data_IF_256209799638
#
_entry.id   IF_256209799638
#
_cell.length_a   1.000
_cell.length_b   1.000
_cell.length_c   1.000
_cell.angle_alpha   90.00
_cell.angle_beta   90.00
_cell.angle_gamma   90.00
#
_symmetry.space_group_name_H-M   'P 1'
#
loop_
_entity.id
_entity.type
_entity.pdbx_description
1 polymer ?
#
# COMPACT_ATOMS: atom_id res chain seq x y z
N UNK A 1 -0.79 -14.31 21.20
CA UNK A 1 -1.46 -13.45 21.14
C UNK A 1 -2.38 -13.43 20.03
N UNK A 2 -3.59 -13.40 20.21
CA UNK A 2 -4.96 -12.97 19.39
C UNK A 2 -4.77 -11.70 17.98
N UNK A 3 -4.64 -12.48 16.81
CA UNK A 3 -4.22 -11.15 16.00
C UNK A 3 -5.79 -10.74 15.76
N UNK A 4 -5.97 -9.41 15.33
CA UNK A 4 -7.66 -9.00 14.86
C UNK A 4 -7.51 -8.53 13.25
N UNK A 5 -8.17 -8.94 12.51
CA UNK A 5 -7.97 -8.52 10.79
C UNK A 5 -8.54 -7.82 10.59
N UNK A 6 -9.13 -6.74 9.78
CA UNK A 6 -9.46 -5.39 9.15
C UNK A 6 -9.14 -5.42 8.12
N UNK A 7 -10.48 -5.22 7.63
CA UNK A 7 -10.57 -4.72 5.81
C UNK A 7 -10.43 -3.51 5.61
N UNK A 8 -10.14 -3.30 4.84
CA UNK A 8 -9.91 -1.54 4.32
C UNK A 8 -9.90 -1.94 2.46
N UNK A 9 -10.69 -0.62 1.82
CA UNK A 9 -10.49 -0.62 0.26
C UNK A 9 -9.37 0.29 0.00
N UNK A 10 -8.34 -0.61 -0.61
CA UNK A 10 -7.33 0.30 -1.42
C UNK A 10 -7.80 1.44 -2.08
N UNK A 11 -8.60 1.16 -3.22
CA UNK A 11 -9.12 2.82 -3.77
C UNK A 11 -9.64 3.59 -3.03
N UNK A 12 -10.57 3.85 -1.51
CA UNK A 12 -10.82 4.42 -0.83
C UNK A 12 -9.97 5.41 -0.29
N UNK A 13 -8.55 4.04 0.09
CA UNK A 13 -7.54 4.21 1.17
C UNK A 13 -7.00 5.89 0.27
N UNK A 14 -6.62 5.12 -1.30
CA UNK A 14 -5.90 6.05 -2.00
C UNK A 14 -6.94 7.57 -2.10
N UNK A 15 -8.19 7.49 -2.14
CA UNK A 15 -8.76 8.58 -2.26
C UNK A 15 -8.69 9.42 -1.21
N UNK A 16 -8.75 9.21 0.41
CA UNK A 16 -8.68 9.18 1.32
C UNK A 16 -7.12 10.33 1.64
N UNK A 17 -6.41 9.52 0.64
CA UNK A 17 -4.51 9.97 1.26
C UNK A 17 -4.96 11.26 0.37
N UNK A 18 -5.71 11.80 -0.37
CA UNK A 18 -5.63 12.78 -1.67
C UNK A 18 -5.52 14.15 -0.78
N UNK A 19 -6.51 14.23 0.42
CA UNK A 19 -5.97 15.34 1.72
C UNK A 19 -5.68 15.17 3.06
N UNK A 20 -5.54 15.79 3.87
CA UNK A 20 -4.94 15.52 5.19
C UNK A 20 -6.30 15.20 5.59
N UNK A 21 -7.61 16.37 5.54
CA UNK A 21 -8.52 16.49 6.26
C UNK A 21 -9.21 14.92 6.12
N UNK A 22 -9.53 14.42 4.72
CA UNK A 22 -9.86 13.65 4.40
C UNK A 22 -9.53 11.89 4.98
N UNK A 23 -8.01 12.16 4.88
CA UNK A 23 -7.28 10.98 5.81
C UNK A 23 -7.21 10.34 7.09
N UNK A 24 -7.66 12.37 7.61
CA UNK A 24 -8.20 11.92 9.33
C UNK A 24 -8.82 11.40 9.61
N UNK A 25 -10.16 11.75 8.67
CA UNK A 25 -11.31 11.01 9.06
C UNK A 25 -11.08 9.87 8.09
N UNK A 26 -11.01 9.15 7.62
CA UNK A 26 -10.66 8.10 7.20
C UNK A 26 -9.98 7.13 8.04
N UNK A 27 -8.94 7.50 8.77
CA UNK A 27 -8.44 6.62 9.72
C UNK A 27 -9.19 6.58 10.81
N UNK A 28 -9.61 8.05 11.19
CA UNK A 28 -10.64 7.76 12.59
C UNK A 28 -11.76 6.83 12.40
N UNK A 29 -12.85 6.67 11.14
CA UNK A 29 -13.65 5.53 10.50
C UNK A 29 -13.07 4.06 10.97
N UNK A 30 -11.83 3.86 10.70
CA UNK A 30 -10.78 2.54 10.42
C UNK A 30 -10.63 2.12 12.29
N UNK A 31 -10.36 3.42 12.96
CA UNK A 31 -10.15 2.95 14.56
C UNK A 31 -11.15 2.42 15.30
N UNK A 32 -12.41 3.41 14.90
CA UNK A 32 -13.86 2.95 15.12
C UNK A 32 -14.29 1.22 15.01
N UNK A 33 -13.55 1.11 13.71
CA UNK A 33 -14.26 -0.37 13.23
C UNK A 33 -13.21 -1.59 14.05
N UNK A 34 -11.72 -0.76 14.34
CA UNK A 34 -11.10 -1.99 15.19
C UNK A 34 -11.42 -1.57 16.55
N UNK A 35 -11.68 -0.55 17.07
CA UNK A 35 -11.99 -0.70 18.63
C UNK A 35 -13.52 -1.51 18.38
N UNK A 36 -14.86 -1.68 18.02
CA UNK A 36 -15.64 -2.58 17.88
C UNK A 36 -16.00 -3.55 16.92
N UNK A 37 -16.58 -4.48 17.49
CA UNK A 37 -16.98 -5.67 16.57
C UNK A 37 -18.00 -5.22 15.40
N UNK A 38 -18.96 -4.56 16.06
CA UNK A 38 -20.21 -4.19 15.52
C UNK A 38 -19.82 -2.87 14.36
N UNK A 39 -18.56 -2.48 14.54
CA UNK A 39 -18.19 -1.01 14.24
C UNK A 39 -18.92 0.52 14.65
N UNK A 40 -19.37 -0.08 15.88
CA UNK A 40 -20.65 1.00 16.68
C UNK A 40 -19.92 1.23 17.62
N UNK A 41 -20.00 2.49 18.22
CA UNK A 41 -19.85 3.49 19.29
C UNK A 41 -21.25 3.76 20.17
N UNK A 42 -21.34 3.34 21.28
CA UNK A 42 -22.79 3.45 21.87
C UNK A 42 -22.24 4.87 22.82
N UNK A 43 -23.41 5.39 23.02
CA UNK A 43 -23.48 6.92 23.69
C UNK A 43 -21.98 7.41 23.51
N UNK A 44 -21.71 7.97 22.42
CA UNK A 44 -20.20 8.47 21.83
C UNK A 44 -20.14 9.89 22.71
N UNK A 45 -19.61 10.33 23.65
CA UNK A 45 -19.34 11.17 24.59
C UNK A 45 -17.70 11.31 23.46
N UNK A 46 -17.79 12.62 23.61
CA UNK A 46 -16.24 12.99 22.83
C UNK A 46 -14.83 12.30 23.76
N UNK A 47 -15.26 12.72 25.26
CA UNK A 47 -13.91 11.86 26.62
C UNK A 47 -14.29 10.30 26.13
N UNK A 48 -14.99 9.56 25.41
CA UNK A 48 -14.92 8.18 25.53
C UNK A 48 -14.53 7.68 24.54
N UNK A 49 -15.00 8.56 23.35
CA UNK A 49 -14.31 8.48 21.63
C UNK A 49 -12.94 8.40 22.04
N UNK A 50 -12.23 9.54 22.65
CA UNK A 50 -10.87 9.83 23.02
C UNK A 50 -10.07 8.89 23.55
N UNK A 51 -10.59 8.34 24.68
CA UNK A 51 -10.22 7.46 25.92
C UNK A 51 -9.90 6.11 25.11
N UNK A 52 -11.31 5.85 24.04
CA UNK A 52 -10.98 4.84 23.46
C UNK A 52 -10.38 4.00 22.52
N UNK A 53 -10.03 5.78 21.27
CA UNK A 53 -8.98 5.38 20.30
C UNK A 53 -7.85 6.11 20.56
N UNK A 54 -7.26 6.20 21.97
CA UNK A 54 -6.10 6.58 22.29
C UNK A 54 -5.35 8.31 21.76
N UNK A 55 -6.42 9.06 21.61
CA UNK A 55 -6.31 10.29 20.99
C UNK A 55 -6.49 12.07 21.68
N UNK A 56 -5.85 12.67 21.23
CA UNK A 56 -5.87 13.67 22.46
C UNK A 56 -7.35 14.35 22.02
N UNK A 57 -7.98 15.57 22.94
CA UNK A 57 -9.23 16.35 22.59
C UNK A 57 -9.23 16.92 21.41
N UNK A 58 -8.77 17.39 20.59
CA UNK A 58 -8.38 18.71 19.78
C UNK A 58 -8.65 17.90 18.63
N UNK A 59 -7.85 16.78 18.57
CA UNK A 59 -7.89 15.45 17.28
C UNK A 59 -8.84 15.02 17.30
N UNK A 60 -9.47 14.26 18.34
CA UNK A 60 -10.79 13.72 18.63
C UNK A 60 -11.74 14.59 17.80
N UNK A 61 -12.14 15.95 18.50
CA UNK A 61 -13.04 16.58 17.93
C UNK A 61 -12.85 17.30 16.03
N UNK A 62 -11.53 17.00 15.76
CA UNK A 62 -11.24 17.42 14.83
C UNK A 62 -11.78 16.38 13.26
N UNK A 63 -11.08 15.03 13.67
CA UNK A 63 -11.40 13.91 13.33
C UNK A 63 -12.52 12.99 13.14
N UNK A 64 -13.58 13.65 14.80
CA UNK A 64 -14.47 13.45 14.53
C UNK A 64 -15.65 14.20 12.93
N UNK A 65 -15.26 15.71 13.20
CA UNK A 65 -16.24 16.75 12.18
C UNK A 65 -16.17 15.94 11.03
N UNK A 66 -14.30 15.82 10.70
CA UNK A 66 -14.26 15.81 9.56
C UNK A 66 -15.01 14.41 8.84
N UNK A 67 -14.76 13.41 9.64
CA UNK A 67 -15.55 12.13 9.30
C UNK A 67 -16.99 12.12 9.19
N UNK A 68 -17.78 13.28 10.10
CA UNK A 68 -18.96 13.29 9.60
C UNK A 68 -18.90 13.98 7.90
N UNK A 69 -18.49 15.16 8.26
CA UNK A 69 -18.13 15.62 6.95
C UNK A 69 -18.10 14.91 5.07
N UNK A 70 -17.20 13.81 5.54
CA UNK A 70 -16.88 12.99 4.23
C UNK A 70 -17.58 11.86 4.17
N UNK A 71 -18.43 11.61 5.23
CA UNK A 71 -19.69 10.44 5.46
C UNK A 71 -19.06 8.70 6.22
N UNK A 72 -17.59 9.18 6.43
CA UNK A 72 -16.91 7.91 7.38
C UNK A 72 -17.64 7.39 8.20
N UNK A 73 -18.52 8.20 9.18
CA UNK A 73 -19.15 8.03 10.26
C UNK A 73 -20.24 9.06 9.94
N UNK A 74 -21.51 7.75 10.65
CA UNK A 74 -22.72 8.97 11.36
C UNK A 74 -23.61 8.28 12.19
N UNK A 75 -24.56 9.30 12.85
CA UNK A 75 -24.97 8.94 13.91
C UNK A 75 -26.38 8.23 13.44
N UNK A 76 -26.36 7.22 14.14
CA UNK A 76 -27.40 6.67 14.31
C UNK A 76 -28.46 6.61 16.04
N UNK A 77 -29.25 7.08 16.23
CA UNK A 77 -29.64 7.70 17.43
C UNK A 77 -28.27 8.17 17.90
N UNK A 78 -28.51 7.34 19.04
CA UNK A 78 -27.16 7.91 20.62
C UNK A 78 -25.84 7.14 20.18
N UNK A 79 -25.70 6.32 18.64
CA UNK A 79 -25.18 5.17 18.30
C UNK A 79 -24.15 5.87 17.35
N UNK A 80 -22.74 6.28 17.14
CA UNK A 80 -21.90 6.62 15.97
C UNK A 80 -21.13 5.22 15.54
N UNK A 81 -21.98 5.23 14.15
CA UNK A 81 -21.31 3.90 13.36
C UNK A 81 -20.46 4.39 12.15
N UNK A 82 -19.56 3.82 12.09
CA UNK A 82 -18.28 3.58 10.94
C UNK A 82 -19.37 3.31 9.63
N UNK A 83 -19.27 4.29 8.61
CA UNK A 83 -20.09 3.56 7.68
C UNK A 83 -19.37 2.35 6.92
N UNK A 84 -19.85 1.36 6.24
CA UNK A 84 -19.11 0.08 5.51
C UNK A 84 -19.42 0.32 4.52
N UNK A 85 -17.67 0.81 3.54
CA UNK A 85 -17.46 1.18 2.44
C UNK A 85 -18.67 -0.08 1.74
N UNK A 86 -19.18 0.70 0.38
CA UNK A 86 -19.39 -0.72 0.11
C UNK A 86 -18.36 -0.84 -1.18
N UNK A 87 -17.81 -1.98 -1.02
CA UNK A 87 -16.35 -2.67 -1.34
C UNK A 87 -16.75 -3.50 -2.37
N UNK A 88 -16.09 -3.26 -3.30
CA UNK A 88 -15.57 -4.43 -4.38
C UNK A 88 -14.64 -5.27 -3.93
N UNK A 89 -15.17 -6.22 -4.20
CA UNK A 89 -14.34 -7.68 -3.29
C UNK A 89 -13.30 -7.47 -3.49
N UNK A 90 -12.78 -7.41 -5.17
CA UNK A 90 -11.26 -7.14 -5.74
C UNK A 90 -10.34 -5.97 -5.24
N UNK A 91 -10.75 -5.48 -4.93
CA UNK A 91 -10.17 -4.45 -3.99
C UNK A 91 -9.81 -4.21 -2.35
N UNK A 92 -10.34 -5.08 -1.46
CA UNK A 92 -10.21 -5.02 -0.30
C UNK A 92 -9.47 -6.41 0.08
N UNK A 93 -8.44 -5.36 1.16
CA UNK A 93 -7.50 -6.25 1.69
C UNK A 93 -6.98 -5.91 3.24
N UNK A 94 -6.73 -6.88 3.63
CA UNK A 94 -6.88 -7.16 5.36
C UNK A 94 -5.91 -6.54 5.73
N UNK A 95 -5.59 -5.39 6.85
CA UNK A 95 -4.74 -5.07 7.77
C UNK A 95 -4.89 -5.86 8.98
N UNK A 96 -3.53 -6.20 9.48
CA UNK A 96 -3.89 -7.37 10.82
C UNK A 96 -3.05 -6.03 12.06
N UNK A 97 -3.43 -6.29 13.40
CA UNK A 97 -2.92 -5.82 14.56
C UNK A 97 -3.31 -6.54 15.65
N UNK A 98 -2.58 -6.58 16.54
CA UNK A 98 -2.61 -7.26 17.93
C UNK A 98 -4.08 -6.98 18.39
N UNK A 99 -5.00 -7.87 18.54
CA UNK A 99 -6.17 -7.77 19.64
C UNK A 99 -6.03 -7.28 20.56
N UNK A 100 -7.27 -6.24 20.46
CA UNK A 100 -7.48 -5.13 21.85
C UNK A 100 -7.90 -5.99 22.96
N UNK A 101 -7.50 -6.07 24.08
CA UNK A 101 -7.83 -6.94 25.63
C UNK A 101 -8.82 -6.04 25.85
N UNK A 102 -10.13 -7.20 26.40
CA UNK A 102 -11.01 -6.68 27.13
C UNK A 102 -10.40 -5.65 28.05
N UNK A 103 -10.88 -4.57 28.46
CA UNK A 103 -11.15 -4.12 29.72
C UNK A 103 -11.96 -4.80 30.63
N UNK A 104 -11.70 -4.74 32.16
CA UNK A 104 -13.15 -5.32 33.30
C UNK A 104 -13.99 -4.94 33.04
N UNK A 105 -14.51 -3.86 32.16
CA UNK A 105 -16.33 -3.62 31.84
C UNK A 105 -16.17 -4.54 30.22
N UNK A 106 -15.61 -5.39 30.09
CA UNK A 106 -15.96 -6.39 28.64
C UNK A 106 -15.61 -5.19 27.43
N UNK A 107 -15.56 -3.96 27.41
CA UNK A 107 -15.92 -3.37 26.07
C UNK A 107 -13.79 -3.78 25.85
N UNK A 108 -13.61 -3.76 24.30
CA UNK A 108 -12.28 -3.89 23.88
C UNK A 108 -11.61 -2.55 23.45
N UNK A 109 -10.59 -2.41 23.71
CA UNK A 109 -10.12 -1.11 23.50
C UNK A 109 -8.85 -1.58 22.50
N UNK A 110 -9.17 -0.59 21.70
CA UNK A 110 -8.34 -0.23 20.23
C UNK A 110 -7.12 -0.39 21.05
N UNK A 111 -5.80 -1.30 20.20
CA UNK A 111 -4.13 -0.96 20.81
C UNK A 111 -3.74 -0.24 19.85
N UNK A 112 -4.22 0.04 18.83
CA UNK A 112 -3.63 0.73 17.75
C UNK A 112 -3.83 2.19 18.49
N UNK A 113 -2.80 2.79 17.83
CA UNK A 113 -2.92 4.44 17.30
C UNK A 113 -3.36 5.13 16.74
N UNK A 114 -3.72 6.47 16.26
CA UNK A 114 -4.17 6.85 14.91
C UNK A 114 -3.53 6.57 14.12
N UNK A 115 -1.72 6.77 14.68
CA UNK A 115 -0.33 6.97 13.77
C UNK A 115 -0.42 5.44 13.12
N UNK A 116 -0.50 4.33 13.75
CA UNK A 116 -0.40 3.21 13.66
C UNK A 116 -1.47 2.60 12.33
N UNK A 117 -2.65 3.28 12.94
CA UNK A 117 -3.58 2.91 12.06
C UNK A 117 -3.32 3.38 9.97
N UNK A 118 -2.93 4.52 10.46
CA UNK A 118 -2.20 5.33 9.21
C UNK A 118 -0.98 4.48 9.10
N UNK A 119 0.07 4.27 9.74
CA UNK A 119 1.12 3.27 8.90
C UNK A 119 0.45 2.13 8.07
N UNK A 120 -0.20 1.35 9.00
CA UNK A 120 -0.56 0.10 8.15
C UNK A 120 -1.16 0.40 7.00
N UNK A 121 -2.65 1.35 7.09
CA UNK A 121 -3.14 1.42 5.59
C UNK A 121 -2.34 1.77 4.51
N UNK A 122 -1.57 2.42 4.92
CA UNK A 122 -0.17 3.08 3.50
C UNK A 122 0.75 1.76 3.20
N UNK A 123 1.02 1.32 3.85
CA UNK A 123 2.24 0.11 4.18
C UNK A 123 1.19 -0.83 3.06
N UNK A 124 -0.12 -1.20 3.41
CA UNK A 124 -1.00 -1.77 2.67
C UNK A 124 -1.52 -1.65 1.39
N UNK A 125 -1.55 -0.25 1.17
CA UNK A 125 -1.59 0.19 -0.19
C UNK A 125 -0.21 0.02 -0.66
N UNK A 126 0.95 0.18 -0.52
CA UNK A 126 2.17 0.61 -1.22
C UNK A 126 2.30 -1.76 -1.30
N UNK A 127 1.50 -2.47 -0.52
CA UNK A 127 2.12 -3.54 -0.64
C UNK A 127 1.11 -3.90 -2.02
N UNK A 128 -0.37 -3.57 -2.25
CA UNK A 128 -1.01 -3.89 -3.12
C UNK A 128 -1.00 -3.79 -4.43
N UNK A 129 -0.27 -2.39 -4.13
CA UNK A 129 0.50 -1.88 -5.56
C UNK A 129 1.46 -2.92 -6.15
N UNK A 130 2.44 -3.41 -5.60
CA UNK A 130 3.69 -3.83 -5.92
C UNK A 130 3.45 -5.14 -6.16
N UNK A 131 2.16 -6.13 -5.73
CA UNK A 131 1.30 -7.12 -5.81
C UNK A 131 0.74 -6.94 -7.22
N UNK A 132 0.01 -5.81 -7.35
CA UNK A 132 -0.39 -5.46 -9.00
C UNK A 132 0.59 -5.52 -10.22
N UNK A 133 1.83 -4.80 -9.97
CA UNK A 133 3.06 -4.70 -10.32
C UNK A 133 3.49 -6.21 -11.24
N UNK A 134 3.77 -7.06 -9.73
CA UNK A 134 4.61 -8.40 -9.74
C UNK A 134 3.60 -9.01 -10.72
N UNK A 135 1.59 -9.02 -10.61
CA UNK A 135 1.04 -9.93 -11.05
C UNK A 135 1.09 -9.67 -12.83
N UNK A 136 1.07 -7.99 -13.13
CA UNK A 136 1.28 -7.83 -14.28
C UNK A 136 2.24 -7.84 -15.32
N UNK A 137 3.66 -8.06 -14.62
CA UNK A 137 5.16 -8.70 -15.08
C UNK A 137 4.59 -10.00 -15.32
N UNK A 138 4.25 -10.83 -14.50
CA UNK A 138 4.02 -12.07 -14.82
C UNK A 138 3.10 -12.54 -15.97
N UNK A 139 2.33 -11.52 -16.20
CA UNK A 139 1.23 -11.87 -17.24
C UNK A 139 2.13 -11.40 -18.57
N UNK A 140 2.60 -10.61 -18.40
CA UNK A 140 3.28 -10.21 -19.69
C UNK A 140 4.48 -11.15 -20.28
N UNK A 141 5.42 -11.55 -18.73
CA UNK A 141 6.08 -12.70 -19.35
C UNK A 141 5.82 -13.84 -20.38
N UNK A 142 4.36 -14.43 -19.66
CA UNK A 142 4.11 -15.50 -19.84
C UNK A 142 2.65 -15.44 -21.08
N UNK A 143 2.33 -14.35 -21.50
CA UNK A 143 1.67 -13.66 -23.13
C UNK A 143 3.00 -13.71 -23.83
N UNK A 144 4.18 -13.07 -23.88
CA UNK A 144 5.35 -12.74 -24.68
C UNK A 144 6.25 -13.98 -25.03
N UNK A 145 7.17 -14.78 -23.66
CA UNK A 145 7.94 -15.62 -23.66
C UNK A 145 7.28 -17.13 -23.97
N UNK A 146 6.11 -17.16 -23.29
CA UNK A 146 5.39 -18.38 -23.15
C UNK A 146 5.74 -19.38 -22.10
N UNK A 147 6.70 -18.30 -21.52
CA UNK A 147 7.12 -19.31 -20.41
C UNK A 147 6.90 -18.46 -18.64
N UNK A 148 6.40 -19.19 -17.68
CA UNK A 148 6.61 -18.50 -16.26
C UNK A 148 7.55 -19.39 -15.44
N UNK A 149 8.56 -19.05 -14.39
CA UNK A 149 9.51 -19.37 -13.82
C UNK A 149 10.57 -20.53 -13.84
N UNK A 150 10.46 -20.51 -16.07
CA UNK A 150 11.57 -21.37 -16.12
C UNK A 150 10.79 -22.60 -16.85
N UNK A 151 9.12 -22.81 -16.81
CA UNK A 151 8.75 -23.55 -17.30
C UNK A 151 8.05 -23.14 -18.49
N UNK A 152 7.45 -23.95 -19.71
CA UNK A 152 7.21 -23.40 -20.95
C UNK A 152 5.24 -23.73 -20.44
N UNK A 153 4.71 -22.84 -20.97
CA UNK A 153 3.21 -22.44 -20.69
C UNK A 153 2.99 -23.41 -21.77
N UNK A 154 1.20 -24.26 -21.19
CA UNK A 154 0.36 -24.71 -22.47
C UNK A 154 -0.22 -23.47 -23.06
N UNK A 155 -0.24 -24.18 -24.34
CA UNK A 155 -1.57 -23.13 -25.05
C UNK A 155 -3.21 -22.59 -24.49
N UNK A 156 -3.11 -23.78 -23.35
CA UNK A 156 -4.50 -23.22 -22.74
C UNK A 156 -4.27 -22.18 -21.63
N UNK A 157 -2.89 -22.59 -20.89
CA UNK A 157 -2.73 -21.22 -19.95
C UNK A 157 -2.22 -19.93 -20.54
N UNK A 158 -1.81 -19.94 -21.46
CA UNK A 158 -1.14 -18.44 -22.59
C UNK A 158 -2.74 -17.84 -22.74
N UNK A 159 -3.76 -18.95 -22.80
CA UNK A 159 -5.09 -18.35 -23.51
C UNK A 159 -5.61 -17.43 -22.37
N UNK A 160 -5.23 -17.86 -21.04
CA UNK A 160 -5.77 -17.44 -19.58
C UNK A 160 -5.22 -15.88 -19.53
N UNK A 161 -3.66 -15.83 -19.66
CA UNK A 161 -2.55 -14.77 -19.81
C UNK A 161 -3.26 -13.89 -20.45
N UNK A 162 -3.68 -14.21 -21.83
CA UNK A 162 -4.12 -13.15 -22.61
C UNK A 162 -5.01 -12.64 -22.37
N UNK A 163 -6.16 -13.06 -21.94
CA UNK A 163 -7.39 -12.59 -21.59
C UNK A 163 -7.14 -11.38 -19.99
N UNK A 164 -6.20 -12.03 -19.10
CA UNK A 164 -5.61 -11.39 -17.86
C UNK A 164 -5.23 -10.19 -18.66
N UNK A 165 -4.23 -10.36 -19.58
CA UNK A 165 -3.56 -9.10 -20.35
C UNK A 165 -4.35 -8.27 -20.29
N UNK A 166 -5.51 -8.30 -21.47
CA UNK A 166 -7.15 -7.52 -22.08
C UNK A 166 -7.64 -6.85 -20.86
N UNK A 167 -7.73 -7.68 -19.70
CA UNK A 167 -8.22 -6.65 -18.73
C UNK A 167 -7.21 -5.42 -17.90
N UNK A 168 -5.96 -6.03 -18.15
CA UNK A 168 -4.87 -5.46 -17.08
C UNK A 168 -4.27 -4.32 -18.41
N UNK A 169 -4.99 -3.45 -19.31
CA UNK A 169 -5.04 -3.40 -20.38
C UNK A 169 -3.81 -1.31 -20.19
N UNK A 170 -3.83 -1.26 -18.96
CA UNK A 170 -3.10 0.12 -18.37
C UNK A 170 -1.31 -0.18 -17.78
N UNK A 171 -1.00 -1.42 -18.61
CA UNK A 171 0.60 -2.27 -17.95
C UNK A 171 1.55 -1.73 -18.32
N UNK A 172 1.70 -1.39 -19.11
CA UNK A 172 2.84 -0.19 -19.70
C UNK A 172 3.56 0.78 -18.83
N UNK A 173 2.95 0.84 -17.79
CA UNK A 173 3.28 1.63 -16.47
C UNK A 173 3.80 0.70 -15.60
N UNK A 174 4.18 -0.35 -15.60
CA UNK A 174 3.64 -1.46 -14.51
C UNK A 174 5.80 -1.57 -14.72
N UNK A 175 5.72 -2.15 -15.62
CA UNK A 175 7.06 -2.30 -15.79
C UNK A 175 8.60 -1.63 -15.79
N UNK A 176 7.85 -0.50 -14.91
CA UNK A 176 9.38 0.77 -14.56
C UNK A 176 9.57 0.48 -13.25
N UNK A 177 9.21 -0.29 -12.44
CA UNK A 177 9.81 -0.18 -11.04
C UNK A 177 9.03 0.84 -10.28
N UNK A 178 8.84 0.90 -8.75
CA UNK A 178 8.69 1.38 -8.21
C UNK A 178 9.72 2.26 -7.66
N UNK A 179 9.25 3.62 -8.44
CA UNK A 179 10.34 4.96 -7.81
C UNK A 179 10.16 5.45 -6.82
N UNK A 180 10.66 6.08 -5.58
CA UNK A 180 10.16 6.96 -4.89
C UNK A 180 9.17 8.35 -4.96
N UNK A 181 9.31 8.48 -6.15
CA UNK A 181 8.73 10.03 -6.80
C UNK A 181 6.78 9.29 -6.69
N UNK A 182 7.09 7.97 -7.13
CA UNK A 182 5.30 6.90 -7.33
C UNK A 182 5.13 7.13 -6.00
N UNK A 183 5.78 6.55 -5.32
CA UNK A 183 5.05 6.32 -3.73
C UNK A 183 4.63 7.35 -3.08
N UNK A 184 5.64 8.90 -3.26
CA UNK A 184 4.93 9.70 -3.04
C UNK A 184 3.60 10.41 -3.80
N UNK A 185 3.58 10.23 -4.81
CA UNK A 185 2.11 10.26 -5.40
C UNK A 185 1.34 9.53 -5.10
N UNK A 186 1.26 8.43 -5.00
CA UNK A 186 0.12 7.45 -4.46
C UNK A 186 -0.15 7.47 -2.90
N UNK A 187 0.82 7.97 -1.74
CA UNK A 187 0.64 8.49 -0.67
C UNK A 187 0.14 9.71 -0.42
N UNK A 188 0.79 10.58 -1.22
CA UNK A 188 0.70 12.29 -1.25
C UNK A 188 1.41 12.58 0.18
N UNK A 189 2.71 11.83 0.02
CA UNK A 189 3.84 11.93 1.33
C UNK A 189 5.03 12.73 1.37
N UNK A 190 5.27 13.26 2.01
CA UNK A 190 6.65 13.86 2.07
C UNK A 190 8.08 12.43 1.82
N UNK A 191 8.99 13.01 0.71
CA UNK A 191 10.31 11.95 0.24
C UNK A 191 10.67 11.03 1.82
N UNK A 192 10.94 12.10 2.69
CA UNK A 192 11.20 11.23 3.73
C UNK A 192 10.41 10.50 4.55
N UNK A 193 9.25 10.49 4.69
CA UNK A 193 8.19 9.52 4.87
C UNK A 193 7.66 8.10 4.27
N UNK A 194 7.92 8.86 2.92
CA UNK A 194 8.20 7.51 1.63
C UNK A 194 9.23 6.56 1.98
N UNK A 195 10.40 7.21 1.62
CA UNK A 195 11.76 6.46 2.05
C UNK A 195 12.02 5.49 3.26
N UNK A 196 11.37 6.59 4.25
CA UNK A 196 11.33 6.16 5.65
C UNK A 196 10.53 3.95 5.69
N UNK A 197 8.85 4.57 5.11
CA UNK A 197 8.27 3.37 5.10
C UNK A 197 8.60 2.15 4.13
N UNK A 198 9.29 2.42 2.94
CA UNK A 198 10.01 1.53 1.81
C UNK A 198 11.24 0.79 2.62
N UNK A 199 11.95 1.63 3.44
CA UNK A 199 13.00 0.87 4.59
C UNK A 199 12.39 -0.06 4.81
N UNK A 200 11.05 0.57 6.02
CA UNK A 200 10.61 -0.47 7.00
C UNK A 200 9.74 -2.05 6.71
N UNK A 201 9.33 -1.76 5.10
CA UNK A 201 8.67 -2.34 4.34
C UNK A 201 9.50 -3.96 3.90
N UNK A 202 10.46 -3.17 3.32
CA UNK A 202 12.09 -4.23 3.04
C UNK A 202 12.65 -5.09 4.29
N UNK A 203 12.73 -4.04 5.49
CA UNK A 203 13.31 -4.48 6.56
C UNK A 203 12.61 -5.65 7.36
N UNK A 204 11.25 -5.12 7.28
CA UNK A 204 10.24 -6.29 8.50
C UNK A 204 9.92 -7.70 7.00
N UNK A 205 10.75 -7.32 6.01
CA UNK A 205 10.70 -8.80 5.22
C UNK A 205 9.41 -8.69 4.40
N UNK A 206 8.53 -8.07 4.08
CA UNK A 206 7.19 -7.78 3.30
C UNK A 206 7.78 -7.51 2.15
N UNK A 207 8.49 -6.86 1.60
CA UNK A 207 8.65 -6.78 0.42
C UNK A 207 9.97 -7.30 0.47
N UNK A 208 11.09 -7.48 -0.84
CA UNK A 208 12.38 -8.03 -1.16
C UNK A 208 12.83 -7.08 -2.49
N UNK A 209 13.15 -6.01 -1.81
CA UNK A 209 14.14 -4.95 -2.97
C UNK A 209 15.01 -5.80 -3.93
N UNK A 210 14.71 -5.31 -4.97
CA UNK A 210 15.80 -5.64 -6.35
C UNK A 210 16.47 -4.62 -7.07
N UNK A 211 17.59 -4.65 -6.74
CA UNK A 211 18.23 -3.69 -7.82
C UNK A 211 18.48 -3.90 -9.45
N UNK A 212 18.10 -3.28 -9.92
CA UNK A 212 18.28 -3.28 -11.31
C UNK A 212 19.49 -2.50 -12.38
N UNK A 213 20.71 -3.00 -12.61
CA UNK A 213 21.48 -2.68 -13.21
C UNK A 213 21.41 -3.04 -14.52
N UNK A 214 21.27 -1.97 -15.47
CA UNK A 214 22.02 -1.97 -16.86
C UNK A 214 23.32 -1.97 -17.31
N UNK A 215 23.46 -2.77 -18.15
CA UNK A 215 25.08 -2.18 -18.96
C UNK A 215 24.64 -1.21 -19.92
N UNK A 216 25.46 0.31 -19.91
CA UNK A 216 25.00 0.68 -20.80
C UNK A 216 26.41 1.16 -21.83
N UNK A 217 25.99 1.38 -23.20
CA UNK A 217 27.17 1.73 -24.20
C UNK A 217 27.78 3.09 -23.87
N UNK A 218 27.55 3.38 -22.63
CA UNK A 218 27.92 5.02 -22.90
C UNK A 218 29.14 4.86 -22.94
N UNK A 219 30.23 5.48 -23.42
CA UNK A 219 31.96 5.88 -22.96
C UNK A 219 31.67 6.97 -22.13
N UNK A 220 33.16 6.57 -21.13
CA UNK A 220 32.95 6.89 -19.78
C UNK A 220 33.83 8.74 -20.07
N UNK A 221 34.38 8.99 -21.24
CA UNK A 221 35.00 10.37 -22.08
C UNK A 221 33.92 11.18 -22.16
N UNK A 222 32.93 10.86 -22.87
CA UNK A 222 31.66 11.31 -23.50
C UNK A 222 30.56 11.43 -22.12
N UNK A 223 30.53 11.08 -21.47
CA UNK A 223 29.75 10.57 -20.10
C UNK A 223 28.25 11.83 -19.97
N UNK A 224 28.60 13.34 -19.69
CA UNK A 224 27.58 13.68 -19.53
C UNK A 224 26.22 14.04 -20.99
N UNK A 225 27.30 13.89 -22.50
CA UNK A 225 26.11 13.93 -23.33
C UNK A 225 25.57 12.77 -23.58
N UNK A 226 26.24 11.51 -23.15
CA UNK A 226 25.39 10.26 -23.46
C UNK A 226 24.33 10.09 -22.44
N UNK A 227 24.53 10.04 -21.50
CA UNK A 227 23.87 10.20 -20.34
C UNK A 227 22.74 10.50 -20.45
N UNK A 228 22.49 12.09 -20.85
CA UNK A 228 21.10 12.46 -21.24
C UNK A 228 20.50 11.78 -22.17
N UNK A 229 21.19 11.83 -23.05
CA UNK A 229 20.71 10.93 -24.34
C UNK A 229 19.75 9.47 -23.81
N UNK A 230 20.69 8.65 -23.27
CA UNK A 230 20.05 7.57 -22.91
C UNK A 230 18.98 7.47 -21.78
N UNK A 231 18.87 8.43 -21.10
CA UNK A 231 17.79 9.02 -20.01
C UNK A 231 16.48 9.33 -20.67
N UNK A 232 16.95 10.11 -21.62
CA UNK A 232 15.82 10.14 -22.74
C UNK A 232 15.02 8.86 -23.39
N UNK A 233 15.90 8.36 -24.21
CA UNK A 233 15.43 7.02 -24.47
C UNK A 233 14.90 6.09 -23.65
N UNK A 234 15.10 5.59 -22.10
CA UNK A 234 14.52 4.57 -22.23
C UNK A 234 13.47 5.48 -20.99
N UNK A 235 13.33 6.77 -20.93
CA UNK A 235 11.76 7.30 -20.59
C UNK A 235 11.86 7.46 -19.10
N UNK A 236 12.83 7.10 -18.16
CA UNK A 236 12.52 7.46 -16.86
C UNK A 236 14.37 7.46 -16.63
N UNK A 237 14.23 8.10 -15.18
CA UNK A 237 15.03 8.56 -13.92
C UNK A 237 15.83 7.63 -13.70
N UNK A 238 17.31 7.07 -14.36
CA UNK A 238 18.24 6.61 -13.09
C UNK A 238 19.54 7.41 -12.74
N UNK A 239 20.48 6.41 -11.90
CA UNK A 239 21.53 6.52 -11.34
C UNK A 239 22.43 5.87 -11.93
N UNK A 240 23.60 6.89 -12.70
CA UNK A 240 25.27 5.67 -13.62
C UNK A 240 26.15 5.31 -12.06
N UNK A 241 26.31 4.24 -12.42
CA UNK A 241 27.48 3.42 -11.73
C UNK A 241 28.40 3.39 -12.19
N UNK A 242 29.47 3.29 -11.94
CA UNK A 242 30.86 3.27 -12.51
C UNK A 242 31.12 1.65 -12.26
N UNK A 243 31.18 0.43 -12.18
CA UNK A 243 31.27 -1.20 -12.16
C UNK A 243 31.95 -0.94 -12.81
N UNK A 244 33.39 -2.09 -12.85
CA UNK A 244 34.48 -2.89 -13.20
C UNK A 244 34.66 -2.02 -14.53
N UNK A 245 34.95 -1.12 -14.71
CA UNK A 245 35.22 -0.10 -15.89
C UNK A 245 34.26 0.21 -16.77
N UNK A 246 32.66 -0.33 -16.59
CA UNK A 246 31.59 -0.08 -17.07
C UNK A 246 30.83 0.92 -16.61
N UNK A 247 29.99 1.79 -17.43
CA UNK A 247 28.73 3.06 -16.67
C UNK A 247 27.81 1.79 -16.62
N UNK A 248 26.66 1.30 -15.64
CA UNK A 248 25.62 0.88 -15.35
C UNK A 248 24.34 2.03 -14.72
N UNK A 249 23.50 1.77 -15.79
CA UNK A 249 22.65 2.56 -14.92
C UNK A 249 21.09 1.91 -14.25
N UNK A 250 21.78 2.51 -13.01
CA UNK A 250 20.75 1.94 -11.78
C UNK A 250 19.05 2.22 -12.10
N UNK A 251 18.22 1.57 -12.49
CA UNK A 251 16.77 1.70 -12.41
C UNK A 251 16.38 1.83 -11.27
N UNK A 252 14.89 2.34 -11.23
CA UNK A 252 14.07 2.53 -10.18
C UNK A 252 13.88 0.40 -9.94
N UNK A 253 14.33 0.58 -8.21
CA UNK A 253 14.39 -0.84 -7.85
C UNK A 253 13.09 -1.44 -8.04
N UNK A 254 12.84 -2.65 -8.58
CA UNK A 254 11.97 -3.44 -8.36
C UNK A 254 11.62 -4.30 -7.14
N UNK A 255 10.46 -4.39 -6.75
CA UNK A 255 10.05 -4.93 -5.14
C UNK A 255 9.37 -6.15 -5.73
N UNK A 256 9.47 -6.99 -5.03
CA UNK A 256 8.59 -8.38 -4.99
C UNK A 256 8.06 -8.76 -3.27
N UNK A 257 6.55 -9.08 -3.38
CA UNK A 257 5.89 -8.95 -2.09
C UNK A 257 6.41 -10.64 -2.30
N UNK A 258 6.98 -10.54 -0.36
CA UNK A 258 6.99 -11.57 0.07
C UNK A 258 5.89 -12.69 0.94
N UNK A 259 5.76 -13.39 -0.37
CA UNK A 259 3.96 -14.13 -0.28
C UNK A 259 3.92 -15.05 0.73
N UNK A 260 5.22 -15.86 1.36
CA UNK A 260 5.35 -16.65 2.46
C UNK A 260 5.36 -16.15 3.76
N UNK A 261 5.37 -14.72 3.79
CA UNK A 261 5.26 -14.11 4.99
C UNK A 261 3.41 -13.53 5.39
N UNK A 262 2.84 -13.51 4.09
CA UNK A 262 1.33 -13.41 4.32
C UNK A 262 0.47 -14.76 4.19
N UNK A 263 1.61 -15.77 4.19
CA UNK A 263 1.02 -17.12 4.29
C UNK A 263 0.86 -17.41 5.75
N UNK A 264 2.00 -16.96 6.30
CA UNK A 264 1.68 -17.26 8.09
C UNK A 264 0.83 -16.57 8.98
N UNK A 265 0.43 -14.98 8.24
CA UNK A 265 -0.85 -14.60 8.76
C UNK A 265 -2.39 -15.16 8.33
N UNK A 266 -2.61 -15.66 7.08
CA UNK A 266 -3.37 -16.34 6.40
C UNK A 266 -3.76 -17.85 6.91
N UNK A 267 -2.66 -18.60 7.58
CA UNK A 267 -2.63 -19.95 7.80
C UNK A 267 -3.04 -20.15 9.93
N UNK A 268 -3.38 -18.70 9.91
CA UNK A 268 -4.26 -18.99 11.64
C UNK A 268 -5.31 -18.53 11.83
#
# INVERSE_FOLDING_TARGET
MATRKLYISIEESISAFQSKEKAEAYIFAMLIKASSLSSRINNPAIRSIKSILHIGNTKCCRALNNALKYEYVRYEGQTLVANILKENKDNVRPIFFERATRNQNGTLSCNVSFREMEKLIREQVIINHVKKQNLCEKTYKAVTEGEMNGEKLTVAQVKVYRRRKNRLSHTKEFHKGLSLAKVMGILQTSRYTARKMMRELVYSGKLIKNEVLDETSIDPKNFGRQARRYMKEIGYGGYFLFVNGKIMCQRSNVYICNDNLNAKYYAK
#
